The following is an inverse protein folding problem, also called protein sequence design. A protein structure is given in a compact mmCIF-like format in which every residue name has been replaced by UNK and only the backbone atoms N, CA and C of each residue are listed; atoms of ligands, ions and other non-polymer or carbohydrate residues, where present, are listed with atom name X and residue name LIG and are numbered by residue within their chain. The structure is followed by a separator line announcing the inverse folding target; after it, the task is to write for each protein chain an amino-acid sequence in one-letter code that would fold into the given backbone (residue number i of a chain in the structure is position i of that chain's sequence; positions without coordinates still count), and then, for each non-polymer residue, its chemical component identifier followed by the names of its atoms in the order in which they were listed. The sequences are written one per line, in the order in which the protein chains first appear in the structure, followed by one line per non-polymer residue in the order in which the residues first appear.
data_IF_114132587901
#
_entry.id   IF_114132587901
#
_cell.length_a   1.000
_cell.length_b   1.000
_cell.length_c   1.000
_cell.angle_alpha   90.00
_cell.angle_beta   90.00
_cell.angle_gamma   90.00
#
_symmetry.space_group_name_H-M   'P 1'
#
loop_
_entity.id
_entity.type
_entity.pdbx_description
1 polymer ?
#
# COMPACT_ATOMS: atom_id res chain seq x y z
N UNK A 1 -136.55 29.98 -12.66
CA UNK A 1 -137.56 29.24 -11.68
C UNK A 1 -137.25 29.60 -10.00
N UNK A 2 -137.61 30.09 -9.50
CA UNK A 2 -139.11 31.13 -9.35
C UNK A 2 -139.09 32.62 -9.29
N UNK A 3 -139.83 33.17 -10.44
CA UNK A 3 -139.91 34.77 -9.80
C UNK A 3 -140.80 34.51 -8.47
N UNK A 4 -140.93 35.52 -7.68
CA UNK A 4 -141.76 35.80 -6.79
C UNK A 4 -141.65 37.13 -6.92
N UNK A 5 -142.52 37.86 -7.42
CA UNK A 5 -143.43 39.58 -7.48
C UNK A 5 -143.41 40.00 -6.52
N UNK A 6 -143.03 40.70 -5.71
CA UNK A 6 -142.54 41.30 -4.69
C UNK A 6 -143.80 42.60 -5.11
N UNK A 7 -144.49 42.58 -4.99
CA UNK A 7 -145.73 43.82 -4.83
C UNK A 7 -145.65 44.84 -3.65
N UNK A 8 -145.10 46.08 -4.04
CA UNK A 8 -144.95 47.16 -3.46
C UNK A 8 -145.63 48.27 -3.70
N UNK A 9 -146.90 48.41 -2.82
CA UNK A 9 -147.86 49.69 -2.43
C UNK A 9 -147.13 51.08 -2.94
N UNK A 10 -147.81 52.07 -3.24
CA UNK A 10 -147.10 53.61 -3.25
C UNK A 10 -148.36 54.35 -1.97
N UNK A 11 -147.80 55.10 -1.32
CA UNK A 11 -148.78 55.55 -0.05
C UNK A 11 -148.69 56.76 0.08
N UNK A 12 -149.57 57.15 0.16
CA UNK A 12 -150.55 59.02 1.06
C UNK A 12 -150.13 58.96 2.02
N UNK A 13 -150.35 58.21 2.82
CA UNK A 13 -150.47 57.84 4.48
C UNK A 13 -149.57 56.93 5.07
N UNK A 14 -148.09 57.32 5.54
CA UNK A 14 -147.85 56.19 6.60
C UNK A 14 -147.41 54.71 6.11
N UNK A 15 -147.00 54.54 4.86
CA UNK A 15 -146.29 53.68 5.03
C UNK A 15 -145.35 53.45 3.99
N UNK A 16 -143.96 52.63 3.72
CA UNK A 16 -143.15 52.71 3.06
C UNK A 16 -143.29 52.90 1.24
N UNK A 17 -142.37 53.60 0.75
CA UNK A 17 -142.60 54.38 -0.29
C UNK A 17 -141.89 53.01 -1.33
N UNK A 18 -142.71 52.46 -2.53
CA UNK A 18 -141.71 51.25 -3.50
C UNK A 18 -140.24 51.62 -3.95
N UNK A 19 -140.48 53.45 -4.14
CA UNK A 19 -139.15 53.90 -5.01
C UNK A 19 -138.18 54.04 -3.86
N UNK A 20 -138.43 54.35 -2.75
CA UNK A 20 -137.58 54.08 -1.32
C UNK A 20 -137.35 52.83 -1.50
N UNK A 21 -137.86 51.62 -1.00
CA UNK A 21 -137.28 50.11 -1.07
C UNK A 21 -136.76 50.18 -2.43
N UNK A 22 -136.75 50.18 -3.27
CA UNK A 22 -135.72 49.94 -4.54
C UNK A 22 -135.15 50.31 -4.42
N UNK A 23 -134.72 52.08 -4.57
CA UNK A 23 -133.38 52.92 -4.28
C UNK A 23 -132.37 52.04 -3.11
N UNK A 24 -132.91 51.57 -1.64
CA UNK A 24 -132.65 51.35 -0.70
C UNK A 24 -131.75 49.71 -1.35
N UNK A 25 -132.58 48.87 -1.79
CA UNK A 25 -131.89 47.80 -2.54
C UNK A 25 -130.86 47.76 -3.61
N UNK A 26 -131.06 48.79 -4.49
CA UNK A 26 -130.05 49.19 -5.79
C UNK A 26 -128.72 49.71 -4.42
N UNK A 27 -128.80 50.65 -3.89
CA UNK A 27 -127.71 51.51 -2.56
C UNK A 27 -127.09 50.20 -2.26
N UNK A 28 -127.77 49.23 -1.74
CA UNK A 28 -127.41 48.04 -0.60
C UNK A 28 -126.41 47.12 -1.39
N UNK A 29 -127.15 46.71 -2.44
CA UNK A 29 -126.38 45.91 -3.29
C UNK A 29 -125.16 46.33 -3.77
N UNK A 30 -125.79 47.60 -4.41
CA UNK A 30 -124.00 48.57 -4.90
C UNK A 30 -122.92 48.71 -3.56
N UNK A 31 -123.18 49.01 -2.55
CA UNK A 31 -122.37 48.68 -1.10
C UNK A 31 -122.02 47.33 -1.22
N UNK A 32 -122.46 46.43 -0.77
CA UNK A 32 -122.16 44.90 -0.90
C UNK A 32 -121.51 44.67 -2.16
N UNK A 33 -121.74 44.89 -3.51
CA UNK A 33 -120.58 44.52 -4.44
C UNK A 33 -119.11 45.47 -4.13
N UNK A 34 -119.27 46.65 -3.93
CA UNK A 34 -118.14 47.33 -3.46
C UNK A 34 -117.26 47.11 -2.23
N UNK A 35 -117.70 46.28 -1.06
CA UNK A 35 -117.57 45.60 0.15
C UNK A 35 -117.09 44.46 -0.62
N UNK A 36 -117.72 43.82 -1.70
CA UNK A 36 -117.09 42.51 -2.39
C UNK A 36 -115.52 42.44 -2.98
N UNK A 37 -115.62 43.36 -3.64
CA UNK A 37 -114.75 43.75 -4.67
C UNK A 37 -113.75 44.08 -3.90
N UNK A 38 -113.55 45.12 -2.57
CA UNK A 38 -112.76 45.25 -1.40
C UNK A 38 -111.78 44.30 -0.72
N UNK A 39 -112.93 43.29 -0.33
CA UNK A 39 -112.24 42.51 -0.29
C UNK A 39 -111.79 41.42 -1.05
N UNK A 40 -111.97 41.08 -2.03
CA UNK A 40 -111.30 40.84 -2.85
C UNK A 40 -109.95 41.17 -3.64
N UNK A 41 -109.96 42.28 -3.59
CA UNK A 41 -108.72 43.17 -3.34
C UNK A 41 -108.20 43.06 -2.63
N UNK A 42 -108.63 43.06 -1.04
CA UNK A 42 -107.26 42.83 -0.13
C UNK A 42 -106.88 41.66 -0.36
N UNK A 43 -107.80 40.43 -0.67
CA UNK A 43 -107.63 38.72 -0.87
C UNK A 43 -106.02 38.66 -1.81
N UNK A 44 -106.71 39.60 -2.95
CA UNK A 44 -105.59 39.27 -3.89
C UNK A 44 -104.29 40.24 -3.20
N UNK A 45 -104.33 41.10 -3.10
CA UNK A 45 -103.07 41.87 -2.29
C UNK A 45 -102.46 40.96 -1.12
N UNK A 46 -103.34 40.77 -0.14
CA UNK A 46 -102.90 39.62 0.58
C UNK A 46 -102.36 37.99 0.07
N UNK A 47 -102.50 37.90 -0.91
CA UNK A 47 -101.78 36.29 -1.86
C UNK A 47 -101.04 36.96 -2.44
N UNK A 48 -100.97 37.88 -2.57
CA UNK A 48 -99.94 38.64 -3.54
C UNK A 48 -98.59 38.74 -2.87
N UNK A 49 -99.05 39.11 -1.67
CA UNK A 49 -97.80 39.79 -0.44
C UNK A 49 -97.28 38.21 -0.17
N UNK A 50 -98.01 36.96 0.33
CA UNK A 50 -97.90 35.60 0.73
C UNK A 50 -96.89 35.04 -0.12
N UNK A 51 -96.97 35.52 -1.45
CA UNK A 51 -96.36 34.81 -2.48
C UNK A 51 -94.67 35.26 -2.86
N UNK A 52 -94.90 36.75 -2.59
CA UNK A 52 -93.67 37.44 -2.37
C UNK A 52 -92.58 37.26 -1.03
N UNK A 53 -93.74 36.86 -0.19
CA UNK A 53 -92.97 36.64 0.86
C UNK A 53 -92.33 34.98 0.41
N UNK A 54 -93.31 34.13 0.15
CA UNK A 54 -92.63 32.59 -0.10
C UNK A 54 -91.50 32.70 -1.05
N UNK A 55 -91.56 33.34 -1.42
CA UNK A 55 -90.30 33.69 -2.83
C UNK A 55 -88.47 34.32 -2.31
N UNK A 56 -88.99 35.23 -1.37
CA UNK A 56 -88.06 35.63 -0.71
C UNK A 56 -87.75 34.39 0.65
N UNK A 57 -88.28 33.89 1.30
CA UNK A 57 -87.70 33.20 2.24
C UNK A 57 -87.28 31.63 1.64
N UNK A 58 -88.57 30.78 0.15
CA UNK A 58 -87.27 29.96 -0.66
C UNK A 58 -85.81 30.81 -0.87
N UNK A 59 -85.52 31.62 -1.53
CA UNK A 59 -84.18 32.63 -1.64
C UNK A 59 -83.79 32.52 -0.96
N UNK A 60 -83.90 32.98 0.09
CA UNK A 60 -83.06 32.88 2.21
C UNK A 60 -82.77 31.23 2.23
N UNK A 61 -83.49 30.34 1.79
CA UNK A 61 -83.07 28.87 2.50
C UNK A 61 -82.16 28.42 1.21
N UNK A 62 -82.06 28.79 0.09
CA UNK A 62 -81.38 28.32 -1.02
C UNK A 62 -79.78 29.19 -0.88
N UNK A 63 -79.94 30.35 -0.17
CA UNK A 63 -78.35 30.98 0.33
C UNK A 63 -78.06 30.20 1.18
N UNK A 64 -78.92 29.86 2.38
CA UNK A 64 -78.46 29.28 3.60
C UNK A 64 -78.02 27.74 3.23
N UNK A 65 -78.41 26.98 2.74
CA UNK A 65 -78.14 25.75 2.29
C UNK A 65 -77.05 25.91 1.25
N UNK A 66 -76.81 26.76 0.13
CA UNK A 66 -75.18 27.41 -0.53
C UNK A 66 -74.12 27.55 0.48
N UNK A 67 -74.00 28.18 1.49
CA UNK A 67 -73.52 28.56 2.50
C UNK A 67 -72.50 27.80 3.96
N UNK A 68 -73.86 26.71 4.20
CA UNK A 68 -73.59 25.92 4.85
C UNK A 68 -72.74 24.37 4.17
N UNK A 69 -73.28 24.22 2.74
CA UNK A 69 -71.98 23.72 1.73
C UNK A 69 -70.98 24.25 1.76
N UNK A 70 -70.53 25.75 1.46
CA UNK A 70 -69.13 26.25 1.38
C UNK A 70 -68.84 25.65 2.49
N UNK A 71 -69.18 26.31 3.74
CA UNK A 71 -68.48 25.90 5.11
C UNK A 71 -68.41 24.26 5.74
N UNK A 72 -68.78 23.88 4.94
CA UNK A 72 -68.42 22.32 4.90
C UNK A 72 -67.24 21.82 4.24
N UNK A 73 -66.96 22.33 3.09
CA UNK A 73 -66.02 22.17 2.21
C UNK A 73 -64.77 22.87 2.74
N UNK A 74 -64.89 23.79 3.72
CA UNK A 74 -63.83 24.73 3.88
C UNK A 74 -63.50 23.95 5.10
N UNK A 75 -64.14 23.45 5.81
CA UNK A 75 -63.87 22.58 7.27
C UNK A 75 -63.12 21.18 6.66
N UNK A 76 -63.32 20.53 5.79
CA UNK A 76 -62.79 19.31 5.40
C UNK A 76 -61.73 19.70 4.49
N UNK A 77 -61.22 20.74 3.73
CA UNK A 77 -60.22 21.61 3.78
C UNK A 77 -59.02 21.78 4.62
N UNK A 78 -59.75 22.56 5.38
CA UNK A 78 -58.79 22.81 7.29
C UNK A 78 -58.66 21.47 7.80
N UNK A 79 -59.31 20.66 7.76
CA UNK A 79 -58.44 19.49 8.30
C UNK A 79 -58.15 18.86 7.82
N UNK A 80 -58.07 18.83 6.36
CA UNK A 80 -56.78 17.93 5.53
C UNK A 80 -55.59 18.57 5.73
N UNK A 81 -55.66 20.20 5.61
CA UNK A 81 -54.46 20.84 6.15
C UNK A 81 -53.66 21.08 7.33
N UNK A 82 -54.75 20.87 8.30
CA UNK A 82 -53.63 20.57 9.94
C UNK A 82 -53.62 19.06 9.06
N UNK A 83 -53.94 18.01 8.76
CA UNK A 83 -53.74 16.46 9.18
C UNK A 83 -51.99 16.51 8.37
N UNK A 84 -52.34 17.24 7.30
CA UNK A 84 -50.83 17.17 6.95
C UNK A 84 -49.76 17.73 7.30
N UNK A 85 -50.33 19.13 8.15
CA UNK A 85 -49.01 20.25 8.77
C UNK A 85 -48.35 19.17 9.87
N UNK A 86 -49.73 18.46 10.71
CA UNK A 86 -48.71 17.64 11.63
C UNK A 86 -47.78 16.60 11.62
N UNK A 87 -48.27 15.94 10.05
CA UNK A 87 -47.54 14.77 9.33
C UNK A 87 -46.13 15.47 9.23
N UNK A 88 -45.94 16.69 8.28
CA UNK A 88 -44.97 17.11 8.18
C UNK A 88 -43.86 17.53 9.43
N UNK A 89 -44.44 18.00 10.10
CA UNK A 89 -44.00 17.99 11.60
C UNK A 89 -43.52 17.10 11.57
N UNK A 90 -43.59 15.73 12.14
CA UNK A 90 -43.29 14.34 12.21
C UNK A 90 -42.27 14.29 11.55
N UNK A 91 -42.22 14.29 10.21
CA UNK A 91 -40.91 14.17 8.92
C UNK A 91 -39.87 15.01 9.36
N UNK A 92 -39.85 16.09 9.89
CA UNK A 92 -39.12 16.89 10.24
C UNK A 92 -38.71 16.73 11.18
N UNK A 93 -38.84 16.60 12.33
CA UNK A 93 -38.81 15.95 14.13
C UNK A 93 -37.64 14.70 13.85
N UNK A 94 -38.04 13.47 12.74
CA UNK A 94 -37.80 12.57 12.55
C UNK A 94 -35.71 13.12 11.48
N UNK A 95 -36.46 13.78 10.60
CA UNK A 95 -34.99 14.70 9.58
C UNK A 95 -33.66 14.99 10.76
N UNK A 96 -34.12 15.82 11.45
CA UNK A 96 -34.10 16.53 12.77
C UNK A 96 -32.74 15.65 13.73
N UNK A 97 -33.53 13.83 13.98
CA UNK A 97 -33.21 13.12 14.64
C UNK A 97 -31.97 12.46 13.52
N UNK A 98 -32.42 12.44 12.84
CA UNK A 98 -30.94 11.71 11.78
C UNK A 98 -30.14 12.64 11.78
N UNK A 99 -30.25 14.05 11.36
CA UNK A 99 -29.13 14.66 10.85
C UNK A 99 -27.88 14.91 12.42
N UNK A 100 -28.46 14.94 13.01
CA UNK A 100 -27.84 15.05 14.50
C UNK A 100 -27.20 13.85 14.79
N UNK A 101 -27.93 12.33 14.22
CA UNK A 101 -26.83 11.04 14.23
C UNK A 101 -25.81 11.31 13.06
N UNK A 102 -25.81 11.80 11.96
CA UNK A 102 -25.23 11.87 10.68
C UNK A 102 -23.84 12.60 11.13
N UNK A 103 -24.76 14.13 12.19
CA UNK A 103 -23.24 14.81 12.66
C UNK A 103 -22.17 14.22 13.65
N UNK A 104 -23.07 13.27 14.95
CA UNK A 104 -22.07 12.97 15.64
C UNK A 104 -21.34 11.77 15.04
N UNK A 105 -22.33 11.00 14.00
CA UNK A 105 -20.55 9.84 13.47
C UNK A 105 -19.71 11.12 12.21
N UNK A 106 -20.32 11.64 12.17
CA UNK A 106 -18.90 12.21 11.00
C UNK A 106 -17.95 13.39 12.24
N UNK A 107 -18.20 13.85 13.20
CA UNK A 107 -17.17 14.25 14.19
C UNK A 107 -16.17 12.87 15.01
N UNK A 108 -17.02 11.74 15.30
CA UNK A 108 -16.16 10.47 15.88
C UNK A 108 -15.46 9.95 14.58
N UNK A 109 -15.69 9.85 13.41
CA UNK A 109 -14.50 9.48 12.14
C UNK A 109 -13.53 10.65 11.69
N UNK A 110 -14.17 12.08 12.22
CA UNK A 110 -12.82 13.19 11.75
C UNK A 110 -11.79 12.91 12.93
N UNK A 111 -12.66 12.90 14.37
CA UNK A 111 -11.26 12.67 15.51
C UNK A 111 -10.44 10.81 15.49
N UNK A 112 -11.19 10.05 14.88
CA UNK A 112 -10.56 8.81 14.42
C UNK A 112 -9.50 8.91 13.26
N UNK A 113 -9.59 10.01 12.34
CA UNK A 113 -8.75 9.89 11.15
C UNK A 113 -7.83 11.06 11.93
N UNK A 114 -8.01 12.30 12.57
CA UNK A 114 -7.13 13.11 13.12
C UNK A 114 -6.42 12.04 14.26
N UNK A 115 -6.60 10.91 14.94
CA UNK A 115 -5.84 10.20 16.08
C UNK A 115 -4.56 9.33 15.11
N UNK A 116 -5.63 9.03 13.76
CA UNK A 116 -4.83 7.77 12.82
C UNK A 116 -3.24 9.21 11.97
N UNK A 117 -3.54 9.78 11.25
CA UNK A 117 -2.84 10.42 11.26
C UNK A 117 -1.55 11.11 12.04
N UNK A 118 -1.63 11.58 13.36
CA UNK A 118 -1.41 11.79 14.61
C UNK A 118 -0.21 10.44 14.75
N UNK A 119 -0.62 9.00 14.59
CA UNK A 119 0.00 8.21 14.86
C UNK A 119 1.30 7.42 13.44
N UNK A 120 0.37 8.08 12.10
CA UNK A 120 1.28 8.23 11.04
C UNK A 120 2.69 8.80 10.91
N UNK A 121 2.07 10.09 11.65
CA UNK A 121 3.60 11.02 11.91
C UNK A 121 4.49 11.06 12.82
N UNK A 122 3.92 10.48 14.00
CA UNK A 122 5.25 9.89 14.64
C UNK A 122 5.67 8.71 14.30
N UNK A 123 5.21 7.61 13.95
CA UNK A 123 5.82 6.41 12.85
C UNK A 123 7.30 7.34 11.72
N UNK A 124 6.56 8.17 11.16
CA UNK A 124 7.27 8.28 10.29
C UNK A 124 8.83 8.40 10.24
N UNK A 125 9.32 9.50 10.79
CA UNK A 125 10.46 9.18 11.50
C UNK A 125 11.02 8.29 12.01
N UNK A 126 10.17 7.46 12.57
CA UNK A 126 11.65 5.98 13.02
C UNK A 126 11.54 5.13 11.71
N UNK A 127 10.60 5.04 11.10
CA UNK A 127 10.46 4.49 9.42
C UNK A 127 11.53 5.01 8.70
N UNK A 128 11.79 6.27 8.74
CA UNK A 128 12.85 6.81 8.16
C UNK A 128 14.54 6.58 8.33
N UNK A 129 14.07 6.78 9.80
CA UNK A 129 15.58 5.94 10.90
C UNK A 129 15.78 4.61 10.57
N UNK A 130 14.87 4.01 10.08
CA UNK A 130 15.18 2.67 10.03
C UNK A 130 15.79 2.50 8.59
N UNK A 131 15.29 2.79 8.07
CA UNK A 131 15.81 2.50 6.45
C UNK A 131 17.28 3.38 6.58
N UNK A 132 17.52 4.19 7.43
CA UNK A 132 18.88 5.13 7.08
C UNK A 132 19.62 3.85 7.44
N UNK A 133 19.47 3.30 9.20
CA UNK A 133 20.38 2.49 9.59
C UNK A 133 20.71 1.05 8.53
N UNK A 134 19.63 0.38 8.20
CA UNK A 134 19.82 -0.47 6.92
C UNK A 134 20.58 -0.63 5.74
N UNK A 135 20.38 0.97 5.53
CA UNK A 135 20.96 0.95 4.00
C UNK A 135 22.74 1.36 4.53
N UNK A 136 22.92 2.12 5.69
CA UNK A 136 23.83 2.05 6.43
C UNK A 136 25.19 0.76 6.91
N UNK A 137 23.66 0.07 7.68
CA UNK A 137 24.83 -1.47 7.76
C UNK A 137 24.91 -2.52 6.63
N UNK A 138 23.72 -2.64 5.83
CA UNK A 138 24.38 -3.49 4.60
C UNK A 138 25.87 -2.24 3.84
N UNK A 139 25.76 -1.47 3.60
CA UNK A 139 27.44 -0.82 3.43
C UNK A 139 28.44 -0.87 3.78
N UNK A 140 28.18 -0.86 5.14
CA UNK A 140 29.52 -1.50 6.26
C UNK A 140 29.85 -3.00 6.06
N UNK A 141 28.78 -4.15 5.55
CA UNK A 141 28.99 -4.98 5.71
C UNK A 141 29.78 -5.34 4.33
N UNK A 142 29.16 -4.83 3.43
CA UNK A 142 29.66 -4.78 2.01
C UNK A 142 31.33 -4.52 2.03
N UNK A 143 31.54 -3.16 2.68
CA UNK A 143 32.78 -2.80 2.68
C UNK A 143 33.99 -3.44 3.33
N UNK A 144 33.24 -3.88 4.69
CA UNK A 144 34.01 -4.75 5.07
C UNK A 144 34.29 -6.60 4.69
N UNK A 145 33.26 -6.93 3.88
CA UNK A 145 33.34 -7.96 2.82
C UNK A 145 34.92 -8.09 2.01
N UNK A 146 34.72 -6.67 1.09
CA UNK A 146 35.49 -6.19 0.03
C UNK A 146 37.10 -6.33 0.70
N UNK A 147 37.15 -5.28 1.85
CA UNK A 147 38.29 -5.35 2.75
C UNK A 147 39.18 -6.12 3.01
N UNK A 148 38.44 -7.26 3.58
CA UNK A 148 38.44 -8.60 3.90
C UNK A 148 39.01 -9.26 3.05
N UNK A 149 38.65 -9.49 2.02
CA UNK A 149 39.25 -10.32 0.85
C UNK A 149 39.99 -9.57 0.23
N UNK A 150 40.20 -8.26 0.08
CA UNK A 150 41.60 -7.41 -0.56
C UNK A 150 42.72 -7.99 0.49
N UNK A 151 42.76 -7.66 1.26
CA UNK A 151 43.72 -8.09 2.48
C UNK A 151 44.25 -9.08 2.15
N UNK A 152 42.93 -10.62 2.38
CA UNK A 152 43.54 -11.99 2.12
C UNK A 152 44.08 -11.69 0.67
N UNK A 153 43.43 -11.51 -0.28
CA UNK A 153 44.65 -11.49 -1.82
C UNK A 153 45.90 -11.02 -1.58
N UNK A 154 46.08 -9.78 -0.97
CA UNK A 154 47.48 -9.49 -0.81
C UNK A 154 48.12 -10.30 0.15
N UNK A 155 48.25 -10.82 0.95
CA UNK A 155 48.30 -12.01 1.80
C UNK A 155 49.13 -12.88 1.06
N UNK A 156 47.99 -13.69 0.31
CA UNK A 156 47.93 -14.63 -0.92
C UNK A 156 49.31 -14.99 -1.72
N UNK A 157 48.79 -13.27 -2.16
CA UNK A 157 50.34 -12.64 -3.38
C UNK A 157 51.65 -12.45 -2.72
N UNK A 158 51.85 -12.67 -1.36
CA UNK A 158 52.71 -11.86 -0.75
C UNK A 158 53.09 -13.48 0.10
N UNK A 159 52.48 -14.02 0.02
CA UNK A 159 52.95 -15.90 0.23
C UNK A 159 53.30 -16.66 -0.89
N UNK A 160 53.24 -16.10 -2.15
CA UNK A 160 53.18 -16.62 -3.50
C UNK A 160 54.31 -16.24 -3.70
N UNK A 161 54.88 -15.10 -3.98
CA UNK A 161 56.32 -14.09 -3.80
C UNK A 161 57.41 -14.82 -2.92
N UNK A 162 56.95 -14.96 -1.84
CA UNK A 162 57.91 -15.24 -0.98
C UNK A 162 58.55 -16.67 -1.25
N UNK A 163 57.48 -17.84 -1.12
CA UNK A 163 57.46 -19.03 -1.91
C UNK A 163 58.20 -19.09 -3.51
N UNK A 164 57.73 -18.88 -4.04
CA UNK A 164 58.82 -18.56 -5.03
C UNK A 164 59.86 -18.22 -5.00
N UNK A 165 60.41 -16.82 -3.65
CA UNK A 165 61.85 -16.67 -3.83
C UNK A 165 62.50 -17.51 -2.89
N UNK A 166 62.11 -18.63 -2.16
CA UNK A 166 62.55 -19.72 -1.13
C UNK A 166 62.63 -20.84 -2.17
N UNK A 167 61.71 -21.10 -3.47
CA UNK A 167 62.08 -22.33 -4.50
C UNK A 167 63.57 -21.66 -5.44
N UNK A 168 63.36 -20.33 -5.45
CA UNK A 168 64.66 -20.33 -6.92
C UNK A 168 66.22 -20.25 -5.69
N UNK A 169 65.96 -19.64 -4.22
CA UNK A 169 67.23 -19.76 -3.63
C UNK A 169 67.33 -21.15 -3.60
N UNK A 170 66.37 -22.48 -2.96
CA UNK A 170 67.04 -23.86 -2.67
C UNK A 170 67.29 -23.99 -4.28
N UNK A 171 66.86 -23.89 -5.38
CA UNK A 171 66.98 -24.31 -6.70
C UNK A 171 68.90 -24.61 -6.83
N UNK A 172 69.10 -22.63 -6.40
CA UNK A 172 70.40 -22.11 -6.48
C UNK A 172 71.31 -23.03 -5.81
N UNK A 173 71.27 -23.07 -4.40
CA UNK A 173 72.03 -23.70 -3.39
C UNK A 173 71.85 -25.14 -4.16
N UNK A 174 71.46 -25.94 -4.58
CA UNK A 174 71.10 -27.43 -4.74
C UNK A 174 71.77 -27.00 -6.26
N UNK A 175 71.46 -26.30 -6.94
CA UNK A 175 72.33 -26.57 -7.97
C UNK A 175 74.41 -25.96 -7.80
N UNK A 176 74.45 -25.00 -6.92
CA UNK A 176 75.95 -24.83 -6.30
C UNK A 176 76.89 -25.97 -5.89
N UNK A 177 75.70 -26.74 -5.10
CA UNK A 177 76.20 -27.92 -4.05
C UNK A 177 76.32 -29.24 -5.46
N UNK A 178 75.81 -29.20 -6.27
CA UNK A 178 75.70 -30.04 -7.37
C UNK A 178 77.15 -29.86 -7.92
N UNK A 179 77.42 -28.66 -8.71
CA UNK A 179 78.68 -28.48 -8.67
C UNK A 179 80.24 -28.44 -8.26
N UNK A 180 79.72 -27.78 -7.01
CA UNK A 180 80.70 -28.25 -5.91
C UNK A 180 81.44 -29.12 -5.85
N UNK A 181 80.19 -30.49 -5.68
CA UNK A 181 80.34 -31.96 -5.66
C UNK A 181 81.09 -32.65 -6.72
N UNK A 182 80.37 -32.30 -8.43
CA UNK A 182 81.30 -32.61 -9.46
C UNK A 182 82.55 -32.05 -9.04
N UNK A 183 83.24 -30.71 -9.08
CA UNK A 183 84.30 -30.35 -8.84
C UNK A 183 85.51 -30.99 -8.25
N UNK A 184 85.21 -31.23 -6.63
CA UNK A 184 85.37 -32.02 -5.99
C UNK A 184 85.79 -33.55 -6.30
N UNK A 185 84.80 -34.72 -6.64
CA UNK A 185 84.66 -35.42 -7.99
C UNK A 185 85.73 -35.53 -8.44
N UNK A 186 85.85 -34.30 -9.52
CA UNK A 186 86.58 -34.62 -10.34
C UNK A 186 88.54 -34.09 -9.80
N UNK A 187 88.24 -33.23 -8.85
CA UNK A 187 89.65 -32.95 -8.27
C UNK A 187 90.03 -34.27 -7.12
N UNK A 188 89.20 -35.59 -6.77
CA UNK A 188 89.84 -36.66 -6.21
C UNK A 188 89.85 -37.76 -7.68
N UNK A 189 89.91 -37.36 -8.39
CA UNK A 189 90.06 -38.33 -9.43
C UNK A 189 91.29 -37.44 -10.54
N UNK A 190 91.87 -36.59 -10.44
CA UNK A 190 92.52 -36.26 -10.80
C UNK A 190 93.45 -36.78 -10.30
N UNK A 191 93.42 -36.07 -8.61
CA UNK A 191 94.64 -36.90 -6.98
C UNK A 191 94.59 -38.09 -7.58
N UNK A 192 93.70 -38.80 -7.43
CA UNK A 192 94.20 -40.92 -7.86
C UNK A 192 94.79 -41.10 -9.01
N UNK A 193 94.53 -40.53 -10.45
CA UNK A 193 95.33 -40.39 -11.04
C UNK A 193 96.54 -39.86 -11.63
N UNK A 194 96.93 -38.86 -10.57
CA UNK A 194 98.66 -38.32 -10.26
C UNK A 194 98.79 -39.46 -9.23
N UNK A 195 97.93 -40.35 -8.37
CA UNK A 195 98.87 -40.85 -7.52
C UNK A 195 98.91 -42.30 -8.30
N UNK A 196 98.16 -42.71 -9.24
CA UNK A 196 98.71 -43.88 -10.07
C UNK A 196 99.98 -43.95 -10.77
N UNK A 197 99.72 -42.26 -11.72
CA UNK A 197 101.30 -42.12 -12.10
C UNK A 197 102.40 -42.37 -11.17
N UNK A 198 102.47 -41.53 -10.34
CA UNK A 198 103.33 -41.61 -9.29
C UNK A 198 103.80 -43.09 -9.00
N UNK A 199 103.03 -44.27 -8.65
CA UNK A 199 103.73 -45.35 -8.73
C UNK A 199 103.55 -46.06 -9.40
N UNK A 200 103.47 -45.90 -10.52
CA UNK A 200 103.81 -46.16 -11.61
C UNK A 200 105.45 -45.99 -12.03
N UNK A 201 105.53 -44.98 -12.02
CA UNK A 201 106.73 -44.24 -11.87
C UNK A 201 108.05 -44.88 -10.91
N UNK A 202 107.41 -44.92 -9.70
CA UNK A 202 108.28 -45.75 -8.33
C UNK A 202 108.41 -47.37 -8.77
N UNK A 203 107.28 -48.09 -10.00
CA UNK A 203 107.49 -49.49 -9.70
C UNK A 203 108.66 -49.26 -11.20
N UNK A 204 108.83 -48.55 -11.88
CA UNK A 204 109.53 -48.44 -13.08
C UNK A 204 111.07 -48.33 -12.53
N UNK A 205 111.07 -47.43 -11.16
CA UNK A 205 112.45 -46.74 -10.85
C UNK A 205 113.01 -48.27 -10.16
N UNK A 206 112.23 -48.60 -9.31
CA UNK A 206 112.33 -49.87 -8.63
C UNK A 206 112.98 -50.94 -9.18
N UNK A 207 112.00 -51.58 -10.61
CA UNK A 207 112.45 -52.58 -11.36
C UNK A 207 113.96 -51.97 -12.46
N UNK A 208 113.88 -50.78 -12.96
CA UNK A 208 115.24 -50.42 -12.90
C UNK A 208 116.55 -50.67 -12.01
N UNK A 209 116.05 -50.03 -10.49
CA UNK A 209 117.01 -50.44 -9.47
C UNK A 209 117.67 -51.73 -9.16
N UNK A 210 116.38 -52.51 -9.70
CA UNK A 210 116.69 -53.78 -9.40
C UNK A 210 117.78 -54.63 -10.25
N UNK A 211 117.17 -53.86 -11.46
CA UNK A 211 118.46 -54.74 -13.08
C UNK A 211 119.54 -53.66 -12.48
N UNK A 212 119.77 -52.79 -12.08
CA UNK A 212 121.33 -51.99 -11.67
C UNK A 212 121.77 -53.21 -10.25
N UNK A 213 121.13 -53.83 -9.56
CA UNK A 213 121.71 -54.11 -8.22
C UNK A 213 121.91 -55.52 -8.70
N UNK A 214 121.35 -56.29 -9.57
CA UNK A 214 121.57 -57.25 -10.48
C UNK A 214 122.81 -57.35 -11.34
N UNK A 215 122.78 -56.13 -12.01
CA UNK A 215 124.00 -56.00 -13.25
C UNK A 215 125.57 -55.72 -12.05
N UNK A 216 125.17 -54.77 -10.43
CA UNK A 216 126.68 -54.69 -9.81
C UNK A 216 126.77 -56.12 -9.26
N UNK A 217 126.01 -57.15 -8.81
CA UNK A 217 125.91 -58.36 -8.49
C UNK A 217 126.99 -59.31 -9.76
N UNK A 218 126.80 -59.40 -10.80
CA UNK A 218 126.93 -59.21 -12.14
C UNK A 218 128.64 -59.25 -11.86
N UNK A 219 128.90 -58.01 -11.66
CA UNK A 219 130.30 -57.09 -11.99
C UNK A 219 131.19 -57.55 -11.05
N UNK A 220 130.64 -57.58 -9.31
CA UNK A 220 130.92 -58.10 -8.08
C UNK A 220 131.74 -59.33 -8.20
N UNK A 221 130.74 -60.73 -9.14
CA UNK A 221 131.03 -62.08 -9.72
C UNK A 221 132.16 -61.66 -10.24
N UNK A 222 131.96 -61.05 -11.48
CA UNK A 222 133.36 -60.78 -12.78
C UNK A 222 134.37 -60.78 -11.66
N UNK A 223 134.88 -59.40 -10.60
CA UNK A 223 135.82 -58.78 -10.31
C UNK A 223 136.20 -59.89 -9.31
N UNK A 224 135.44 -60.89 -8.56
CA UNK A 224 135.59 -61.94 -7.66
C UNK A 224 136.62 -63.26 -8.32
N UNK A 225 135.83 -63.44 -9.46
CA UNK A 225 136.91 -63.79 -11.11
C UNK A 225 138.21 -63.58 -11.63
N UNK A 226 138.28 -62.30 -11.43
CA UNK A 226 139.12 -61.69 -11.91
C UNK A 226 140.36 -61.73 -10.87
N UNK A 227 140.12 -61.50 -8.94
CA UNK A 227 141.13 -61.48 -8.19
C UNK A 227 141.78 -63.27 -7.83
N UNK A 228 140.82 -64.24 -8.70
CA UNK A 228 141.35 -65.72 -8.77
C UNK A 228 141.92 -66.23 -9.58
N UNK A 229 143.21 -64.94 -10.21
CA UNK A 229 144.51 -65.68 -10.94
C UNK A 229 145.63 -65.23 -9.87
N UNK A 230 145.93 -66.40 -9.04
CA UNK A 230 147.26 -66.98 -8.97
C UNK A 230 148.13 -66.38 -8.94
N UNK A 231 148.90 -65.75 -7.70
CA UNK A 231 149.90 -65.15 -7.24
C UNK A 231 151.44 -66.71 -8.09
N UNK A 232 152.19 -65.67 -8.17
CA UNK A 232 153.54 -66.46 -8.76
C UNK A 232 154.43 -66.74 -7.48
N UNK A 233 155.34 -67.92 -7.35
CA UNK A 233 156.02 -68.43 -5.76
C UNK A 233 157.10 -67.44 -6.23
N UNK A 234 158.00 -67.47 -4.92
CA UNK A 234 158.89 -66.28 -4.71
C UNK A 234 160.15 -67.10 -5.11
N UNK A 235 161.41 -66.26 -5.36
CA UNK A 235 162.87 -67.01 -5.54
C UNK A 235 163.58 -67.17 -4.40
N UNK A 236 164.29 -67.68 -4.38
CA UNK A 236 165.21 -68.13 -3.02
C UNK A 236 166.39 -67.11 -2.89
N UNK A 237 166.88 -66.82 -2.01
CA UNK A 237 167.67 -66.53 -1.39
C UNK A 237 169.00 -66.98 -1.17
N UNK A 238 170.14 -66.27 -2.07
CA UNK A 238 171.31 -66.46 -1.28
C UNK A 238 172.18 -65.50 -0.27
N UNK A 239 172.39 -66.18 0.47
CA UNK A 239 173.35 -65.57 1.99
C UNK A 239 174.23 -64.30 1.70
N UNK A 240 174.40 -63.34 1.71
CA UNK A 240 175.73 -62.84 2.89
C UNK A 240 175.04 -62.11 4.17
#
# INVERSE_FOLDING_TARGET
MSDTELQFRTSTFGGFQKQDVLNYIETSNQEHREKLEAVRRELAEAEAAKAAQAEETAAAQAQTEAKEKELQALREELAAAHKEAEERKLEISLLEEELEKAKQRLADTEAQLKESEEKLAKAGPAAAAYEKVKDRTAGIELEAHCRAQAVQAEAEERIRKTRAEVEQWLNRVQGNYGRLRADMDAAVSRACGELDQVRQTLEQISGELARQDEGLDKLTKSCCAELTHRAPDPLPLDEK
#
